data_IF_104663065818
#
_entry.id   IF_104663065818
#
_cell.length_a   1.000
_cell.length_b   1.000
_cell.length_c   1.000
_cell.angle_alpha   90.00
_cell.angle_beta   90.00
_cell.angle_gamma   90.00
#
_symmetry.space_group_name_H-M   'P 1'
#
loop_
_entity.id
_entity.type
_entity.pdbx_description
1 polymer ?
#
# COMPACT_ATOMS: atom_id res chain seq x y z
N UNK A 1 -6.93 0.48 1.21
CA UNK A 1 -6.55 1.42 0.38
C UNK A 1 -4.59 1.95 0.01
N UNK A 2 -4.65 1.63 -1.70
CA UNK A 2 -3.08 2.35 -2.20
C UNK A 2 -2.87 3.58 -2.17
N UNK A 3 -1.68 3.90 -1.26
CA UNK A 3 -1.31 5.46 -1.36
C UNK A 3 -0.51 5.43 -2.29
N UNK A 4 -0.23 6.30 -3.03
CA UNK A 4 0.64 6.52 -4.41
C UNK A 4 0.52 8.16 -4.53
N UNK A 5 0.80 8.95 -3.64
CA UNK A 5 0.62 10.39 -3.90
C UNK A 5 1.30 10.76 -4.65
N UNK A 6 0.93 11.35 -6.02
CA UNK A 6 1.30 11.76 -7.05
C UNK A 6 1.49 13.69 -6.55
N UNK A 7 2.97 13.66 -6.11
CA UNK A 7 3.06 14.96 -5.81
C UNK A 7 2.09 16.19 -6.03
N UNK A 8 2.25 17.10 -7.50
CA UNK A 8 1.51 17.74 -8.03
C UNK A 8 0.34 17.84 -7.95
N UNK A 9 -0.89 16.59 -8.78
CA UNK A 9 -2.04 15.99 -8.24
C UNK A 9 -2.37 16.16 -7.08
N UNK A 10 -1.70 15.37 -5.81
CA UNK A 10 -2.59 15.71 -4.48
C UNK A 10 -2.60 16.80 -4.21
N UNK A 11 -1.46 17.76 -4.24
CA UNK A 11 -1.38 19.25 -3.83
C UNK A 11 -2.32 19.73 -4.39
N UNK A 12 -2.70 19.51 -5.55
CA UNK A 12 -3.84 20.75 -6.40
C UNK A 12 -5.11 20.19 -5.36
N UNK A 13 -5.43 19.20 -5.65
CA UNK A 13 -6.62 18.35 -5.21
C UNK A 13 -6.84 19.10 -3.80
N UNK A 14 -5.65 18.28 -3.12
CA UNK A 14 -6.14 18.90 -1.08
C UNK A 14 -5.32 20.21 -1.22
N UNK A 15 -5.42 21.34 -1.82
CA UNK A 15 -4.66 22.45 -1.48
C UNK A 15 -5.12 23.57 -0.06
N UNK A 16 -6.73 23.46 -0.88
CA UNK A 16 -7.61 24.10 -0.19
C UNK A 16 -8.12 23.33 1.42
N UNK A 17 -7.94 22.40 1.13
CA UNK A 17 -8.32 21.75 2.86
C UNK A 17 -7.56 21.73 3.56
N UNK A 18 -6.14 21.97 3.13
CA UNK A 18 -4.92 22.21 4.21
C UNK A 18 -4.58 23.43 4.37
N UNK A 19 -5.05 24.07 3.71
CA UNK A 19 -5.08 25.39 4.00
C UNK A 19 -6.15 25.91 5.21
N UNK A 20 -7.42 25.12 5.08
CA UNK A 20 -8.41 25.26 6.20
C UNK A 20 -7.81 24.81 7.62
N UNK A 21 -7.35 23.58 7.06
CA UNK A 21 -6.64 22.88 8.50
C UNK A 21 -5.53 24.27 9.23
N UNK A 22 -4.74 24.42 8.20
CA UNK A 22 -3.83 25.32 9.61
C UNK A 22 -4.20 26.66 9.89
N UNK A 23 -5.27 27.44 9.09
CA UNK A 23 -5.98 28.22 9.58
C UNK A 23 -6.94 28.07 10.67
N UNK A 24 -7.19 26.87 11.23
CA UNK A 24 -7.80 26.14 12.49
C UNK A 24 -7.44 25.64 13.17
N UNK A 25 -5.90 25.06 13.11
CA UNK A 25 -5.22 24.46 13.89
C UNK A 25 -3.96 24.80 13.75
N UNK A 26 -2.85 25.86 13.88
CA UNK A 26 -1.85 25.93 13.76
C UNK A 26 -0.74 24.79 14.02
N UNK A 27 -0.26 23.88 13.31
CA UNK A 27 0.48 22.80 13.35
C UNK A 27 1.62 23.34 13.92
N UNK A 28 2.32 22.77 15.30
CA UNK A 28 3.35 23.44 15.96
C UNK A 28 4.12 22.00 15.68
N UNK A 29 5.23 21.87 14.57
CA UNK A 29 5.82 20.99 14.07
C UNK A 29 7.46 21.25 15.13
N UNK A 30 7.42 20.33 15.77
CA UNK A 30 8.89 20.23 16.32
C UNK A 30 9.97 20.04 15.38
N UNK A 31 10.80 20.90 14.68
CA UNK A 31 11.81 20.47 14.13
C UNK A 31 13.16 20.50 15.13
N UNK A 32 13.64 19.15 15.09
CA UNK A 32 15.33 19.01 15.86
C UNK A 32 16.21 19.44 14.67
N UNK A 33 16.35 20.47 14.59
CA UNK A 33 17.24 20.79 14.35
C UNK A 33 19.56 20.38 14.50
N UNK A 34 19.57 19.91 13.38
CA UNK A 34 21.05 19.69 13.48
C UNK A 34 22.04 20.78 13.35
N UNK A 35 22.89 20.62 14.59
CA UNK A 35 23.98 21.89 14.33
C UNK A 35 23.97 22.50 15.83
N UNK A 36 24.35 24.20 16.07
CA UNK A 36 25.05 24.31 17.24
C UNK A 36 24.28 24.48 18.44
N UNK A 37 22.47 24.42 17.72
CA UNK A 37 21.30 24.36 18.33
C UNK A 37 20.99 22.83 19.41
N UNK A 38 21.79 21.50 19.07
CA UNK A 38 21.00 20.46 18.66
C UNK A 38 20.34 20.41 20.64
N UNK A 39 19.18 20.11 20.54
CA UNK A 39 18.25 20.16 22.03
C UNK A 39 17.42 20.83 22.02
N UNK A 40 16.99 22.02 21.37
CA UNK A 40 16.04 23.06 21.45
C UNK A 40 14.96 22.53 20.59
N UNK A 41 13.56 22.49 20.88
CA UNK A 41 12.61 22.23 20.09
C UNK A 41 12.03 23.55 19.74
N UNK A 42 12.39 24.12 19.03
CA UNK A 42 11.49 25.59 18.70
C UNK A 42 10.00 25.03 17.60
N UNK A 43 8.91 25.40 17.96
CA UNK A 43 7.80 25.68 17.26
C UNK A 43 8.07 25.97 15.93
N UNK A 44 7.91 25.37 14.70
CA UNK A 44 8.09 25.93 13.10
C UNK A 44 6.74 26.08 13.39
N UNK A 45 6.64 27.34 13.44
CA UNK A 45 5.09 27.87 12.54
C UNK A 45 4.79 28.14 10.96
N UNK A 46 4.48 27.32 10.16
CA UNK A 46 4.56 26.87 8.85
C UNK A 46 3.43 27.77 8.60
N UNK A 47 4.21 29.04 7.83
CA UNK A 47 3.17 29.65 6.96
C UNK A 47 2.46 29.14 5.62
N UNK A 48 1.39 28.99 5.42
CA UNK A 48 0.30 28.41 4.98
C UNK A 48 0.99 29.00 3.63
N UNK A 49 1.51 29.90 2.85
CA UNK A 49 1.75 29.94 1.48
C UNK A 49 3.34 29.35 1.23
N UNK A 50 4.19 29.10 2.26
CA UNK A 50 5.58 27.99 2.16
C UNK A 50 5.34 26.79 1.79
N UNK A 51 3.96 26.22 2.71
CA UNK A 51 3.94 24.70 2.66
C UNK A 51 3.92 24.22 0.78
N UNK A 52 3.72 25.01 0.32
CA UNK A 52 3.74 24.62 -1.11
C UNK A 52 5.49 24.07 -1.91
N UNK A 53 6.12 24.79 -1.13
CA UNK A 53 7.22 24.74 -1.37
C UNK A 53 8.66 23.41 -0.43
N UNK A 54 7.63 22.76 0.62
CA UNK A 54 8.03 21.51 1.15
C UNK A 54 7.04 20.41 0.91
N UNK A 55 7.62 19.84 -0.15
CA UNK A 55 6.60 18.55 -0.64
C UNK A 55 6.75 17.47 0.10
N UNK A 56 7.22 17.23 1.43
CA UNK A 56 7.36 15.87 1.94
C UNK A 56 6.45 16.02 2.97
N UNK A 57 6.60 17.30 4.01
CA UNK A 57 5.43 17.34 5.06
C UNK A 57 3.84 17.66 4.63
N UNK A 58 3.68 18.12 3.31
CA UNK A 58 2.75 18.84 3.13
C UNK A 58 1.93 16.63 2.68
N UNK A 59 2.91 16.01 2.06
CA UNK A 59 2.30 14.52 1.66
C UNK A 59 2.00 13.74 2.75
N UNK A 60 2.88 14.05 3.73
CA UNK A 60 2.63 13.48 4.91
C UNK A 60 1.24 13.61 5.75
N UNK A 61 0.85 15.32 5.39
CA UNK A 61 -0.16 15.83 6.21
C UNK A 61 -1.08 15.04 5.13
N UNK A 62 -1.32 14.92 3.90
CA UNK A 62 -2.31 14.32 2.52
C UNK A 62 -2.73 13.12 3.12
N UNK A 63 -1.17 12.15 3.12
CA UNK A 63 -1.33 10.51 3.63
C UNK A 63 -2.30 10.77 4.81
N UNK A 64 -2.27 11.17 5.99
CA UNK A 64 -2.88 10.87 7.13
C UNK A 64 -4.02 11.87 7.10
N UNK A 65 -4.73 12.24 6.57
CA UNK A 65 -6.27 12.69 6.02
C UNK A 65 -7.04 11.69 5.43
N UNK A 66 -6.10 10.81 4.13
CA UNK A 66 -6.93 10.27 3.21
C UNK A 66 -6.84 8.69 4.44
N UNK A 67 -5.68 8.47 5.30
CA UNK A 67 -5.70 7.40 5.91
C UNK A 67 -6.85 7.89 6.95
N UNK A 68 -7.11 8.87 7.75
CA UNK A 68 -8.52 9.47 8.64
C UNK A 68 -9.22 9.28 8.47
N UNK A 69 -9.74 9.41 6.48
CA UNK A 69 -11.34 9.45 5.85
C UNK A 69 -11.41 8.66 5.31
N UNK A 70 -10.67 7.42 5.10
CA UNK A 70 -10.64 5.99 4.43
C UNK A 70 -11.06 4.57 5.59
N UNK A 71 -10.34 5.06 6.93
CA UNK A 71 -9.86 3.93 7.87
C UNK A 71 -11.04 3.15 8.13
N UNK A 72 -12.47 3.73 8.11
CA UNK A 72 -13.78 2.80 8.19
C UNK A 72 -14.38 1.81 7.17
N UNK A 73 -13.69 1.82 5.96
CA UNK A 73 -14.18 1.52 4.52
C UNK A 73 -12.79 0.24 4.42
N UNK A 74 -11.11 0.50 5.19
CA UNK A 74 -10.04 0.09 4.71
C UNK A 74 -9.55 -1.15 5.73
N UNK A 75 -9.50 -2.51 4.92
CA UNK A 75 -8.47 -3.47 6.03
C UNK A 75 -7.47 -3.32 6.16
N UNK A 76 -6.41 -2.40 5.08
CA UNK A 76 -5.09 -2.05 5.30
C UNK A 76 -5.48 -0.88 4.64
N UNK A 77 -3.65 -0.22 4.55
CA UNK A 77 -3.19 0.60 3.58
C UNK A 77 -2.00 0.09 2.86
N UNK A 78 -1.17 0.62 1.83
CA UNK A 78 -0.23 0.00 1.26
C UNK A 78 0.30 1.43 0.59
N UNK A 79 1.30 1.76 1.52
CA UNK A 79 2.13 3.04 0.38
C UNK A 79 2.88 2.21 -0.13
N UNK A 80 3.07 2.80 -1.75
CA UNK A 80 4.11 2.28 -2.32
C UNK A 80 5.48 3.06 -2.59
N UNK A 81 6.72 2.35 -2.24
CA UNK A 81 8.17 3.15 -1.72
C UNK A 81 8.54 4.54 -2.48
N UNK A 82 8.02 3.90 -3.83
CA UNK A 82 8.77 4.96 -4.90
C UNK A 82 8.29 6.17 -5.02
N UNK A 83 6.99 6.50 -4.46
CA UNK A 83 6.29 8.25 -3.73
C UNK A 83 6.76 8.47 -2.69
N UNK A 84 7.97 7.79 -2.03
CA UNK A 84 8.52 7.98 -0.71
C UNK A 84 9.64 8.23 -0.70
N UNK A 85 10.46 7.62 -1.82
CA UNK A 85 12.29 7.22 -1.91
C UNK A 85 12.84 8.56 -2.09
N UNK A 86 13.91 8.65 -0.64
CA UNK A 86 15.14 9.95 -1.00
C UNK A 86 14.12 10.66 0.11
N UNK A 87 12.83 10.67 0.79
CA UNK A 87 12.15 11.35 1.91
C UNK A 87 12.81 11.03 3.53
N UNK A 88 12.96 12.18 4.32
CA UNK A 88 13.27 11.76 5.30
C UNK A 88 12.36 10.94 6.47
N UNK A 89 11.21 10.98 6.31
CA UNK A 89 10.15 10.67 7.38
C UNK A 89 8.79 9.60 7.12
N UNK A 90 8.41 10.70 5.55
CA UNK A 90 6.96 10.41 5.47
C UNK A 90 6.67 8.89 5.09
N UNK A 91 7.27 8.00 4.72
CA UNK A 91 6.90 6.92 4.73
C UNK A 91 7.02 5.68 5.81
N UNK A 92 7.66 6.36 6.86
CA UNK A 92 7.59 5.28 8.22
C UNK A 92 7.14 5.66 9.13
N UNK A 93 6.30 7.44 9.17
CA UNK A 93 5.25 7.50 9.75
C UNK A 93 4.02 7.04 9.42
N UNK A 94 3.26 6.24 8.40
CA UNK A 94 2.72 5.72 8.00
C UNK A 94 1.83 4.85 8.65
N UNK A 95 2.84 3.78 9.15
CA UNK A 95 2.55 2.67 10.12
C UNK A 95 2.16 3.30 11.22
N UNK A 96 2.83 4.46 12.12
CA UNK A 96 2.99 4.68 13.62
C UNK A 96 1.56 5.30 13.44
N UNK A 97 1.01 6.27 12.43
CA UNK A 97 -0.25 7.14 12.09
C UNK A 97 -1.78 5.44 12.25
N UNK A 98 -1.24 4.70 11.46
CA UNK A 98 -2.24 4.15 10.99
C UNK A 98 -2.66 2.72 12.67
N UNK A 99 -1.56 2.67 12.94
CA UNK A 99 -1.73 1.65 14.50
C UNK A 99 -2.06 3.00 15.29
N UNK A 100 -1.48 3.84 15.62
CA UNK A 100 -2.70 4.93 16.53
C UNK A 100 -3.91 5.18 16.83
N UNK A 101 -4.26 4.86 15.23
CA UNK A 101 -5.70 5.27 14.98
C UNK A 101 -6.82 4.31 15.78
N UNK A 102 -5.67 3.40 16.89
CA UNK A 102 -6.97 2.39 17.27
C UNK A 102 -7.79 1.29 16.67
N UNK A 103 -7.32 1.51 15.17
CA UNK A 103 -8.43 0.24 14.27
C UNK A 103 -7.17 -0.50 14.15
N UNK A 104 -7.22 -2.29 13.80
CA UNK A 104 -6.86 -3.37 13.35
C UNK A 104 -6.32 -2.84 12.33
N UNK A 105 -6.23 -1.73 11.74
CA UNK A 105 -5.53 -2.22 10.33
C UNK A 105 -4.22 -2.64 9.76
N UNK A 106 -4.23 -3.14 8.68
CA UNK A 106 -2.79 -3.59 8.38
C UNK A 106 -2.10 -2.32 7.55
N UNK A 107 -0.66 -2.71 7.32
CA UNK A 107 0.24 -1.54 6.82
C UNK A 107 1.33 -2.25 6.18
N UNK A 108 0.83 -2.46 4.66
CA UNK A 108 1.54 -3.05 3.74
C UNK A 108 3.19 -2.23 2.80
N UNK A 109 4.12 -2.54 3.45
CA UNK A 109 5.40 -1.89 2.48
C UNK A 109 5.06 -2.58 1.07
N UNK A 110 5.06 -1.89 -0.11
CA UNK A 110 5.03 -2.07 -1.58
C UNK A 110 6.15 -1.55 -2.21
N UNK A 111 7.40 -2.20 -2.11
CA UNK A 111 8.73 -1.69 -2.15
C UNK A 111 9.15 -2.91 -3.68
N UNK A 112 8.27 -3.95 -3.40
CA UNK A 112 8.86 -5.12 -4.59
C UNK A 112 10.70 -5.36 -3.83
N UNK A 113 10.61 -5.49 -2.88
CA UNK A 113 12.49 -5.45 -2.92
C UNK A 113 12.56 -7.34 -3.17
N UNK A 114 13.91 -7.25 -3.08
CA UNK A 114 14.55 -8.64 -3.58
C UNK A 114 16.55 -8.35 -3.47
N UNK A 115 17.36 -8.91 -2.72
CA UNK A 115 18.11 -8.97 -2.87
C UNK A 115 18.71 -10.37 -2.11
N UNK A 116 19.72 -10.43 -2.14
CA UNK A 116 20.79 -12.02 -1.95
C UNK A 116 21.36 -12.01 -0.37
N UNK A 117 20.99 -12.80 0.28
CA UNK A 117 22.16 -12.70 2.05
C UNK A 117 21.93 -12.04 2.92
N UNK A 118 22.85 -10.89 2.98
CA UNK A 118 22.85 -9.95 4.40
C UNK A 118 22.13 -8.99 3.77
N UNK A 119 22.49 -8.32 2.21
CA UNK A 119 21.65 -7.11 2.13
C UNK A 119 19.74 -7.20 2.41
N UNK A 120 19.60 -8.52 1.89
CA UNK A 120 18.14 -8.69 1.55
C UNK A 120 17.72 -8.54 3.44
N UNK A 121 18.33 -9.33 4.14
CA UNK A 121 18.34 -9.10 5.71
C UNK A 121 18.18 -8.12 6.18
N UNK A 122 19.17 -6.93 5.93
CA UNK A 122 18.87 -5.47 6.06
C UNK A 122 17.50 -5.03 5.98
N UNK A 123 17.22 -4.75 4.31
CA UNK A 123 15.75 -4.85 3.94
C UNK A 123 14.71 -5.55 4.58
N UNK A 124 14.77 -6.74 5.10
CA UNK A 124 13.63 -7.48 6.32
C UNK A 124 13.91 -6.38 7.69
N UNK A 125 14.93 -5.94 8.22
CA UNK A 125 14.78 -5.77 9.36
C UNK A 125 14.71 -4.26 9.53
N UNK A 126 14.81 -2.84 8.13
CA UNK A 126 14.71 -1.71 8.16
C UNK A 126 12.77 -1.91 7.83
N UNK A 127 12.62 -2.60 6.82
CA UNK A 127 10.74 -2.82 6.87
C UNK A 127 10.07 -3.05 7.96
N UNK A 128 10.34 -4.45 7.95
CA UNK A 128 9.44 -5.15 9.05
C UNK A 128 9.79 -5.04 10.73
N UNK A 129 10.86 -4.51 11.10
CA UNK A 129 11.40 -4.61 12.56
C UNK A 129 11.55 -2.68 12.43
N UNK A 130 12.12 -2.24 12.39
CA UNK A 130 12.53 -0.27 12.58
C UNK A 130 11.34 0.17 11.75
N UNK A 131 10.67 -0.17 10.96
CA UNK A 131 9.52 0.53 10.10
C UNK A 131 8.49 0.45 10.50
N UNK A 132 8.18 -1.15 11.26
CA UNK A 132 6.98 -1.14 12.01
C UNK A 132 5.68 -1.91 10.61
N UNK A 133 6.18 -2.07 9.48
CA UNK A 133 5.07 -2.24 8.55
C UNK A 133 4.78 -3.92 8.66
N UNK A 134 3.63 -4.30 8.87
CA UNK A 134 2.83 -5.17 9.08
C UNK A 134 3.48 -6.62 8.39
N UNK A 135 3.25 -5.86 6.97
CA UNK A 135 3.58 -6.63 5.36
C UNK A 135 4.27 -5.95 4.65
N UNK A 136 5.04 -7.05 3.68
CA UNK A 136 6.06 -6.17 2.86
C UNK A 136 5.82 -6.83 1.29
N UNK A 137 5.83 -6.58 -0.03
CA UNK A 137 6.05 -6.91 -1.14
C UNK A 137 7.86 -7.36 -1.73
N UNK A 138 7.69 -8.59 -2.01
CA UNK A 138 8.72 -9.59 -2.32
C UNK A 138 8.88 -10.14 -3.96
N UNK A 139 10.20 -9.41 -3.93
CA UNK A 139 10.19 -10.40 -6.09
C UNK A 139 11.27 -11.37 -5.55
N UNK A 140 10.45 -12.70 -5.81
CA UNK A 140 10.73 -13.83 -5.21
C UNK A 140 11.71 -14.28 -6.53
N UNK A 141 12.32 -13.74 -7.70
CA UNK A 141 13.36 -14.21 -8.83
C UNK A 141 14.35 -14.65 -8.87
N UNK A 142 14.90 -14.14 -7.47
CA UNK A 142 16.44 -14.57 -7.09
C UNK A 142 16.28 -15.67 -6.09
N UNK A 143 15.24 -16.69 -6.01
CA UNK A 143 15.09 -17.78 -5.26
C UNK A 143 14.81 -17.42 -3.98
N UNK A 144 14.92 -18.49 -3.21
CA UNK A 144 14.78 -18.78 -1.65
C UNK A 144 15.20 -17.86 -0.62
N UNK A 145 16.50 -18.14 -1.07
CA UNK A 145 17.20 -17.53 -0.02
C UNK A 145 17.15 -15.98 0.01
N UNK A 146 16.70 -15.40 -1.40
CA UNK A 146 16.45 -13.44 -1.08
C UNK A 146 14.79 -13.79 -0.15
N UNK A 147 14.23 -14.38 -0.52
CA UNK A 147 12.62 -14.07 0.51
C UNK A 147 13.01 -14.96 2.14
N UNK A 148 13.71 -15.78 1.95
CA UNK A 148 14.17 -16.51 3.53
C UNK A 148 14.06 -15.33 4.64
N UNK A 149 14.65 -14.18 4.45
CA UNK A 149 15.75 -13.15 5.84
C UNK A 149 13.95 -12.50 6.39
N UNK A 150 12.82 -11.97 5.31
CA UNK A 150 11.32 -11.83 5.50
C UNK A 150 11.19 -12.68 6.08
N UNK A 151 10.65 -14.22 5.88
CA UNK A 151 10.37 -14.89 6.26
C UNK A 151 10.41 -15.36 7.89
N UNK A 152 11.68 -15.03 8.05
CA UNK A 152 12.02 -14.95 9.49
C UNK A 152 11.29 -14.31 10.71
N UNK A 153 10.11 -13.49 9.85
CA UNK A 153 9.58 -12.75 10.94
C UNK A 153 8.20 -12.89 10.78
N UNK A 154 7.73 -14.30 11.55
CA UNK A 154 6.30 -15.42 11.63
C UNK A 154 5.11 -13.99 11.43
N UNK A 155 5.25 -13.17 12.13
CA UNK A 155 4.20 -12.35 12.89
C UNK A 155 4.04 -11.31 11.82
N UNK A 156 5.06 -11.24 10.83
CA UNK A 156 4.67 -10.09 9.32
C UNK A 156 3.92 -10.90 8.23
N UNK A 157 3.85 -10.09 7.30
CA UNK A 157 3.11 -11.22 6.07
C UNK A 157 4.08 -10.41 4.66
N UNK A 158 4.94 -11.72 4.00
CA UNK A 158 5.32 -11.74 2.89
C UNK A 158 4.65 -11.81 1.61
N UNK A 159 3.74 -10.70 0.88
CA UNK A 159 3.81 -11.02 -0.28
C UNK A 159 4.91 -10.93 -1.59
N UNK A 160 4.42 -12.26 -1.89
CA UNK A 160 5.55 -12.49 -3.38
C UNK A 160 4.89 -12.08 -4.79
N UNK A 161 5.54 -11.52 -5.74
CA UNK A 161 5.24 -11.58 -6.92
C UNK A 161 4.74 -12.67 -7.63
N UNK A 162 3.49 -12.62 -7.91
CA UNK A 162 3.76 -13.59 -8.82
C UNK A 162 3.26 -13.62 -9.94
N UNK A 163 2.17 -12.87 -10.37
CA UNK A 163 1.57 -12.43 -11.65
C UNK A 163 0.92 -11.11 -11.57
N UNK A 164 1.53 -10.26 -11.94
CA UNK A 164 1.40 -8.39 -12.18
C UNK A 164 0.85 -8.23 -13.16
N UNK A 165 -0.23 -6.83 -12.87
CA UNK A 165 -1.26 -6.38 -13.27
C UNK A 165 -0.62 -5.63 -15.07
N UNK A 166 0.38 -5.58 -15.36
CA UNK A 166 1.01 -4.78 -16.78
C UNK A 166 1.30 -5.45 -17.59
N UNK A 167 0.69 -4.91 -18.88
CA UNK A 167 1.40 -5.84 -19.99
C UNK A 167 2.34 -6.58 -20.03
N UNK A 168 3.65 -6.10 -19.49
CA UNK A 168 5.29 -6.68 -19.60
C UNK A 168 5.04 -7.87 -18.85
N UNK A 169 3.79 -8.52 -18.02
CA UNK A 169 3.92 -9.63 -17.62
C UNK A 169 3.93 -10.69 -18.08
N UNK A 170 3.69 -10.34 -19.95
CA UNK A 170 3.57 -11.18 -21.05
C UNK A 170 5.22 -11.89 -21.01
N UNK A 171 6.57 -10.65 -20.80
CA UNK A 171 7.54 -11.20 -21.39
C UNK A 171 8.42 -12.29 -20.62
N UNK A 172 7.80 -12.44 -19.41
CA UNK A 172 8.49 -13.67 -18.07
C UNK A 172 7.44 -14.51 -17.28
N UNK A 173 6.49 -13.66 -17.17
CA UNK A 173 5.75 -14.62 -16.13
C UNK A 173 4.45 -15.57 -16.76
N UNK A 174 4.44 -14.83 -18.08
CA UNK A 174 2.92 -15.87 -18.27
C UNK A 174 4.29 -16.79 -19.17
N UNK A 175 5.59 -16.98 -19.55
CA UNK A 175 5.90 -17.83 -20.26
C UNK A 175 6.64 -18.83 -19.79
N UNK A 176 6.04 -19.75 -20.22
CA UNK A 176 6.18 -21.22 -19.82
C UNK A 176 5.63 -21.45 -18.00
N UNK A 177 4.27 -20.64 -18.18
CA UNK A 177 3.58 -20.60 -16.58
C UNK A 177 4.52 -20.25 -15.56
N UNK A 178 5.53 -19.43 -15.53
CA UNK A 178 6.72 -19.10 -14.44
C UNK A 178 5.72 -18.42 -13.59
N UNK A 179 4.50 -17.97 -13.48
CA UNK A 179 4.29 -17.59 -12.46
C UNK A 179 3.05 -18.46 -11.66
N UNK A 180 2.73 -19.97 -12.09
CA UNK A 180 2.49 -21.01 -11.34
C UNK A 180 3.78 -21.15 -10.78
N UNK A 181 4.69 -21.75 -11.49
CA UNK A 181 6.21 -21.99 -10.30
C UNK A 181 6.40 -21.14 -9.34
N UNK A 182 6.11 -19.72 -9.60
CA UNK A 182 6.02 -19.09 -7.89
C UNK A 182 5.38 -19.29 -6.97
N UNK A 183 3.90 -19.44 -7.42
CA UNK A 183 2.81 -19.84 -6.62
C UNK A 183 3.54 -21.14 -5.74
N UNK A 184 3.65 -22.45 -6.95
CA UNK A 184 4.12 -23.53 -5.77
C UNK A 184 5.55 -23.09 -5.23
N UNK A 185 6.63 -22.62 -5.31
CA UNK A 185 6.63 -22.46 -4.52
C UNK A 185 6.68 -21.27 -3.29
N UNK A 186 6.20 -20.47 -3.45
CA UNK A 186 5.22 -19.50 -2.45
C UNK A 186 4.59 -20.92 -1.68
N UNK A 187 3.82 -21.83 -2.10
CA UNK A 187 3.16 -22.99 -0.87
C UNK A 187 4.49 -23.36 -0.44
N UNK A 188 5.54 -23.98 -0.64
CA UNK A 188 6.43 -24.53 -0.32
C UNK A 188 7.14 -24.36 0.75
N UNK A 189 7.54 -22.58 0.26
CA UNK A 189 8.60 -21.52 1.30
C UNK A 189 7.48 -21.20 2.94
N UNK A 190 5.93 -21.40 2.57
CA UNK A 190 4.69 -21.07 3.77
C UNK A 190 4.83 -22.15 4.95
N UNK A 191 5.93 -22.50 5.57
CA UNK A 191 6.11 -23.15 6.84
C UNK A 191 5.77 -22.44 8.20
N UNK A 192 5.88 -21.28 8.00
CA UNK A 192 5.64 -19.90 9.38
C UNK A 192 3.88 -19.49 9.27
N UNK A 193 3.37 -19.78 7.76
CA UNK A 193 2.00 -19.46 7.50
C UNK A 193 2.20 -18.01 7.31
N UNK A 194 3.29 -17.23 6.44
CA UNK A 194 2.83 -15.92 6.68
C UNK A 194 3.43 -15.39 5.28
N UNK A 195 3.38 -16.47 4.35
CA UNK A 195 3.27 -16.21 2.82
C UNK A 195 2.22 -15.72 2.02
N UNK A 196 2.06 -14.55 0.96
CA UNK A 196 0.55 -14.56 0.13
C UNK A 196 1.38 -14.41 -0.96
N UNK A 197 0.57 -14.24 -2.16
CA UNK A 197 0.78 -13.92 -3.20
C UNK A 197 0.15 -12.51 -3.69
N UNK A 198 1.19 -11.82 -4.69
CA UNK A 198 0.53 -10.60 -5.59
C UNK A 198 -0.06 -11.19 -7.05
N UNK A 199 -1.54 -10.82 -7.10
CA UNK A 199 -1.68 -11.17 -8.13
C UNK A 199 -2.63 -10.36 -8.88
N UNK A 200 -2.47 -9.68 -10.00
CA UNK A 200 -3.49 -8.66 -10.88
C UNK A 200 -4.55 -8.95 -11.41
N UNK A 201 -5.72 -7.92 -11.12
CA UNK A 201 -6.90 -8.26 -11.36
C UNK A 201 -7.22 -7.84 -12.75
N UNK A 202 -6.11 -8.10 -14.02
CA UNK A 202 -6.48 -7.78 -15.48
C UNK A 202 -6.47 -9.07 -15.87
N UNK A 203 -6.18 -10.27 -15.51
CA UNK A 203 -6.28 -11.31 -15.70
C UNK A 203 -6.61 -12.55 -15.03
N UNK A 204 -8.01 -12.69 -14.72
CA UNK A 204 -8.74 -13.32 -13.88
C UNK A 204 -8.48 -14.72 -14.20
N UNK A 205 -8.53 -15.14 -15.12
CA UNK A 205 -8.26 -17.12 -15.83
C UNK A 205 -6.96 -17.27 -15.40
N UNK A 206 -6.10 -16.37 -15.49
CA UNK A 206 -4.65 -16.69 -15.07
C UNK A 206 -4.52 -16.47 -13.10
N UNK A 207 -5.41 -16.00 -12.62
CA UNK A 207 -5.64 -15.98 -11.14
C UNK A 207 -5.98 -17.10 -10.60
N UNK A 208 -7.59 -17.30 -11.35
CA UNK A 208 -8.00 -18.53 -10.75
C UNK A 208 -6.62 -19.70 -10.80
N UNK A 209 -6.27 -19.87 -12.16
CA UNK A 209 -4.98 -20.84 -11.43
C UNK A 209 -4.04 -21.02 -10.82
N UNK A 210 -3.91 -19.78 -10.42
CA UNK A 210 -3.10 -19.54 -9.10
C UNK A 210 -3.92 -19.49 -8.15
N UNK A 211 -5.24 -19.45 -7.86
CA UNK A 211 -5.75 -19.72 -6.43
C UNK A 211 -5.95 -21.06 -6.68
N UNK A 212 -5.99 -21.99 -7.52
CA UNK A 212 -5.92 -23.84 -7.69
C UNK A 212 -4.65 -24.39 -7.01
N UNK A 213 -4.01 -23.89 -7.54
CA UNK A 213 -2.40 -24.17 -7.28
C UNK A 213 -2.03 -23.72 -5.28
N UNK A 214 -2.45 -22.79 -5.24
CA UNK A 214 -2.39 -21.62 -3.57
C UNK A 214 -3.47 -21.50 -2.78
N UNK A 215 -4.66 -22.78 -2.78
CA UNK A 215 -5.57 -22.44 -2.18
C UNK A 215 -5.82 -21.97 -0.71
N UNK A 216 -4.71 -22.24 -0.24
CA UNK A 216 -4.65 -21.56 1.61
C UNK A 216 -3.80 -19.95 1.16
N UNK A 217 -3.25 -19.38 0.69
CA UNK A 217 -2.34 -18.40 0.72
C UNK A 217 -3.34 -17.17 0.43
N UNK A 218 -2.98 -16.02 1.09
CA UNK A 218 -3.68 -15.10 0.78
C UNK A 218 -3.07 -14.71 -0.12
N UNK A 219 -4.21 -13.58 -0.99
CA UNK A 219 -3.89 -13.24 -2.29
C UNK A 219 -3.93 -11.30 -2.02
N UNK A 220 -2.99 -10.68 -2.42
CA UNK A 220 -3.27 -9.29 -2.86
C UNK A 220 -3.40 -8.90 -4.28
N UNK A 221 -4.33 -8.05 -4.45
CA UNK A 221 -5.01 -8.22 -5.68
C UNK A 221 -4.97 -6.57 -6.17
N UNK A 222 -4.01 -5.88 -6.88
CA UNK A 222 -3.98 -4.81 -7.12
C UNK A 222 -4.54 -4.66 -8.62
N UNK A 223 -4.82 -3.52 -8.90
CA UNK A 223 -5.13 -3.37 -10.86
C UNK A 223 -6.68 -3.22 -11.15
N UNK A 224 -7.58 -2.84 -9.60
CA UNK A 224 -8.61 -2.40 -9.79
C UNK A 224 -8.81 -1.14 -10.31
N UNK A 225 -9.84 -1.14 -10.90
CA UNK A 225 -10.14 0.61 -11.44
C UNK A 225 -9.62 0.92 -12.50
N UNK A 226 -8.53 2.03 -12.41
CA UNK A 226 -7.87 2.79 -13.26
C UNK A 226 -6.90 2.02 -13.95
N UNK A 227 -6.44 0.92 -14.34
CA UNK A 227 -5.86 -0.32 -14.16
C UNK A 227 -6.78 -1.33 -15.43
N UNK A 228 -8.22 -0.62 -15.01
CA UNK A 228 -9.04 -1.54 -16.09
C UNK A 228 -9.51 -3.30 -15.61
N UNK A 229 -8.83 -3.63 -14.32
CA UNK A 229 -8.98 -5.01 -13.72
C UNK A 229 -11.23 -4.71 -13.52
N UNK A 230 -11.27 -5.48 -13.32
CA UNK A 230 -13.12 -6.13 -13.25
C UNK A 230 -13.77 -6.58 -11.85
N UNK A 231 -14.09 -6.37 -11.03
CA UNK A 231 -13.97 -6.57 -9.81
C UNK A 231 -14.41 -7.59 -9.75
N UNK A 232 -15.81 -7.85 -10.11
CA UNK A 232 -16.72 -8.91 -10.14
C UNK A 232 -16.30 -10.29 -10.75
N UNK A 233 -15.36 -9.90 -11.79
CA UNK A 233 -14.68 -10.89 -12.68
C UNK A 233 -13.54 -11.62 -11.53
N UNK A 234 -12.71 -10.53 -11.27
CA UNK A 234 -11.23 -11.60 -10.52
C UNK A 234 -11.89 -11.92 -8.84
N UNK A 235 -12.98 -11.42 -8.03
CA UNK A 235 -13.37 -12.22 -7.21
C UNK A 235 -14.07 -13.44 -7.56
N UNK A 236 -14.56 -13.32 -8.49
CA UNK A 236 -15.11 -14.96 -9.11
C UNK A 236 -14.42 -15.69 -9.40
N UNK A 237 -12.81 -15.40 -9.91
CA UNK A 237 -11.71 -16.30 -10.21
C UNK A 237 -10.92 -16.38 -9.23
N UNK A 238 -11.01 -15.96 -8.08
CA UNK A 238 -10.27 -16.33 -7.23
C UNK A 238 -11.18 -16.84 -5.74
N UNK A 239 -12.30 -17.66 -6.23
CA UNK A 239 -13.10 -17.73 -5.59
C UNK A 239 -13.47 -17.28 -3.81
N UNK A 240 -13.33 -15.92 -4.46
CA UNK A 240 -13.76 -14.92 -3.31
C UNK A 240 -15.18 -15.37 -1.97
N UNK A 241 -16.18 -15.63 -2.20
CA UNK A 241 -17.21 -16.10 -1.24
C UNK A 241 -16.75 -17.24 -0.61
N UNK A 242 -15.96 -18.09 -1.27
CA UNK A 242 -15.69 -19.67 -0.45
C UNK A 242 -14.32 -19.68 0.33
N UNK A 243 -13.32 -18.28 -0.27
CA UNK A 243 -12.37 -18.45 0.46
C UNK A 243 -11.66 -17.01 0.31
N UNK A 244 -12.33 -16.36 1.72
CA UNK A 244 -12.28 -14.93 2.10
C UNK A 244 -10.60 -14.48 1.84
N UNK A 245 -9.34 -14.98 1.74
CA UNK A 245 -7.57 -14.70 1.88
C UNK A 245 -7.67 -13.94 0.70
N UNK A 246 -8.36 -12.67 0.93
CA UNK A 246 -7.37 -11.77 -0.16
C UNK A 246 -7.66 -10.06 -0.01
N UNK A 247 -6.86 -8.96 -0.35
CA UNK A 247 -6.59 -7.66 -0.02
C UNK A 247 -7.28 -7.69 -1.42
N UNK A 248 -8.10 -6.85 -2.10
CA UNK A 248 -7.94 -5.73 -3.29
C UNK A 248 -7.98 -4.56 -2.65
N UNK A 249 -6.74 -4.19 -3.96
CA UNK A 249 -5.51 -2.84 -3.61
C UNK A 249 -6.14 -1.96 -4.56
N UNK A 250 -6.96 -0.58 -4.34
CA UNK A 250 -7.16 0.00 -5.06
C UNK A 250 -6.71 1.71 -4.62
N UNK A 251 -5.72 2.71 -5.60
CA UNK A 251 -4.96 3.66 -5.45
C UNK A 251 -5.89 4.59 -6.20
N UNK A 252 -5.17 5.05 -7.24
CA UNK A 252 -5.47 5.99 -7.77
C UNK A 252 -6.92 6.70 -8.21
N UNK A 253 -7.85 5.90 -8.10
CA UNK A 253 -9.75 5.75 -8.22
C UNK A 253 -9.86 5.88 -6.48
N UNK A 254 -9.03 5.58 -5.89
CA UNK A 254 -9.61 6.49 -4.64
C UNK A 254 -9.09 7.98 -4.45
N UNK A 255 -7.91 8.20 -4.28
CA UNK A 255 -6.80 8.96 -4.21
C UNK A 255 -7.03 10.00 -4.96
N UNK A 256 -8.04 10.15 -6.30
CA UNK A 256 -8.24 11.37 -7.38
C UNK A 256 -9.57 10.75 -7.96
N UNK A 257 -10.47 10.73 -7.17
CA UNK A 257 -11.83 10.51 -7.50
C UNK A 257 -12.27 11.28 -8.26
N UNK A 258 -13.28 10.94 -9.60
CA UNK A 258 -13.97 11.83 -10.18
C UNK A 258 -14.96 12.88 -9.82
N UNK A 259 -15.43 12.27 -8.77
CA UNK A 259 -16.62 12.90 -7.74
C UNK A 259 -16.11 13.97 -7.30
N UNK A 260 -14.84 14.65 -7.19
CA UNK A 260 -13.67 16.27 -6.39
C UNK A 260 -14.93 16.98 -6.54
N UNK A 261 -15.18 17.62 -8.41
CA UNK A 261 -16.02 18.07 -8.69
C UNK A 261 -17.64 18.51 -8.01
N UNK A 262 -18.55 17.32 -7.89
CA UNK A 262 -19.52 17.21 -7.72
C UNK A 262 -19.52 17.66 -5.86
N UNK A 263 -18.91 17.07 -5.30
CA UNK A 263 -18.60 17.24 -4.20
C UNK A 263 -18.08 18.60 -3.13
N UNK A 264 -17.15 19.60 -3.65
CA UNK A 264 -16.87 20.36 -3.76
C UNK A 264 -15.60 20.14 -2.27
N UNK A 265 -15.44 19.16 -1.82
CA UNK A 265 -14.62 18.24 -0.93
C UNK A 265 -13.74 17.25 -0.93
N UNK A 266 -12.42 17.58 -1.18
CA UNK A 266 -11.67 16.03 -1.35
C UNK A 266 -11.63 14.99 -0.89
N UNK A 267 -11.84 15.30 0.72
CA UNK A 267 -11.48 14.58 1.73
C UNK A 267 -12.79 13.64 1.81
N UNK A 268 -13.74 14.10 1.49
CA UNK A 268 -15.42 13.87 1.11
C UNK A 268 -15.26 12.92 0.41
N UNK A 269 -14.73 13.74 -0.65
CA UNK A 269 -14.32 12.54 -2.43
C UNK A 269 -13.98 11.11 -2.02
N UNK A 270 -12.57 11.16 -1.35
CA UNK A 270 -11.66 10.52 -1.38
C UNK A 270 -12.32 9.31 -0.11
N UNK A 271 -13.46 9.77 0.49
CA UNK A 271 -13.88 8.72 1.79
C UNK A 271 -15.26 7.98 0.84
N UNK A 272 -15.86 8.70 0.24
CA UNK A 272 -17.21 8.40 -0.57
C UNK A 272 -16.26 6.88 -1.92
N UNK A 273 -15.27 7.50 -2.26
CA UNK A 273 -14.93 6.52 -3.22
C UNK A 273 -14.33 4.87 -2.29
N UNK A 274 -13.52 5.37 -1.54
CA UNK A 274 -13.04 4.01 -0.25
C UNK A 274 -14.78 3.06 -0.01
N UNK A 275 -15.88 3.81 0.52
CA UNK A 275 -16.54 3.47 0.89
C UNK A 275 -17.41 2.31 -0.02
N UNK A 276 -17.52 3.54 -1.76
CA UNK A 276 -17.90 2.56 -2.65
C UNK A 276 -17.33 1.26 -3.31
N UNK A 277 -16.45 1.39 -2.98
CA UNK A 277 -15.18 0.47 -3.08
C UNK A 277 -15.24 -0.95 -2.82
N UNK A 278 -15.60 -0.63 -0.89
CA UNK A 278 -15.60 -1.74 -0.30
C UNK A 278 -17.43 -2.04 -0.20
N UNK A 279 -18.33 -1.54 -0.66
CA UNK A 279 -19.83 -2.01 -0.90
C UNK A 279 -20.02 -2.55 -1.90
N UNK A 280 -18.99 -2.38 -2.75
CA UNK A 280 -18.79 -3.06 -4.26
C UNK A 280 -18.51 -4.82 -3.65
N UNK A 281 -17.10 -4.80 -2.97
CA UNK A 281 -16.73 -5.79 -2.28
C UNK A 281 -17.52 -6.76 -2.02
N UNK A 282 -18.23 -6.17 -1.05
CA UNK A 282 -18.95 -6.78 -0.26
C UNK A 282 -20.62 -7.39 -1.04
N UNK A 283 -20.60 -6.51 -1.62
CA UNK A 283 -21.78 -6.76 -2.57
C UNK A 283 -21.46 -8.42 -3.63
N UNK A 284 -20.64 -8.52 -4.26
CA UNK A 284 -19.43 -9.66 -4.51
C UNK A 284 -19.61 -10.95 -3.80
N UNK A 285 -19.18 -10.38 -2.60
CA UNK A 285 -19.21 -11.76 -1.55
C UNK A 285 -20.53 -11.99 -1.34
N UNK A 286 -21.48 -11.85 -1.40
CA UNK A 286 -22.98 -12.27 -1.07
C UNK A 286 -23.77 -13.34 -2.04
#
# INVERSE_FOLDING_TARGET
VGLDPEPEKILTLFRSELLRMLESQPLELHVVTSGENEGKQAPLRLDPSQLVEESEVVKDLICRLIVSATAPYAAAFKPNAAFFEFEESGLVEIPKHVHASQLDHLVIFDGKRGDIGNTSKQYAEAILGRGGFDAVTVNPLMGRDAVEPFLAWPERGVFLLCLTSNPGAADFLLEHDLYLRIAEKAVEWNSRGNVGLVVGATRPEYAARVREVAPELPLLIPGIGAQGGNLGEILDAVQARTNPRFLVNVSRSILFPSTVEETGDPVKAVMLAAQSFRDQIEAALR
#
